data_IF_321171259660
#
_entry.id   IF_321171259660
#
_cell.length_a   1.000
_cell.length_b   1.000
_cell.length_c   1.000
_cell.angle_alpha   90.00
_cell.angle_beta   90.00
_cell.angle_gamma   90.00
#
_symmetry.space_group_name_H-M   'P 1'
#
loop_
_entity.id
_entity.type
_entity.pdbx_description
1 polymer ?
#
# COMPACT_ATOMS: atom_id res chain seq x y z
N UNK A 1 -3.40 16.79 -9.91
CA UNK A 1 -2.77 15.82 -10.70
C UNK A 1 -1.89 15.06 -9.69
N UNK A 2 -0.23 15.74 -9.79
CA UNK A 2 0.74 15.55 -9.41
C UNK A 2 0.55 15.04 -7.77
N UNK A 3 0.18 14.93 -6.99
CA UNK A 3 0.17 15.39 -5.54
C UNK A 3 -0.86 13.95 -5.32
N UNK A 4 -2.25 13.97 -5.71
CA UNK A 4 -2.83 12.80 -6.02
C UNK A 4 -1.90 11.41 -7.00
N UNK A 5 -1.24 11.43 -7.67
CA UNK A 5 -0.56 10.58 -8.30
C UNK A 5 0.68 9.95 -7.15
N UNK A 6 0.89 11.00 -6.04
CA UNK A 6 1.89 10.54 -4.98
C UNK A 6 0.85 9.66 -4.15
N UNK A 7 -0.51 9.86 -3.58
CA UNK A 7 -1.38 9.45 -2.91
C UNK A 7 -1.60 8.01 -4.03
N UNK A 8 -1.82 7.82 -4.85
CA UNK A 8 -2.23 6.33 -5.88
C UNK A 8 -0.87 5.72 -5.55
N UNK A 9 0.29 5.90 -5.70
CA UNK A 9 1.44 5.17 -5.95
C UNK A 9 1.72 4.68 -4.27
N UNK A 10 1.17 5.52 -3.27
CA UNK A 10 1.68 4.97 -2.02
C UNK A 10 0.13 4.07 -1.27
N UNK A 11 -1.19 4.37 -1.81
CA UNK A 11 -1.79 3.34 -1.46
C UNK A 11 -1.26 2.20 -1.99
N UNK A 12 -0.99 2.01 -3.46
CA UNK A 12 -0.68 0.80 -3.97
C UNK A 12 0.59 0.39 -3.28
N UNK A 13 1.27 0.96 -2.70
CA UNK A 13 2.75 0.25 -1.84
C UNK A 13 1.78 -0.66 -0.48
N UNK A 14 1.26 0.45 0.17
CA UNK A 14 0.21 -0.11 1.33
C UNK A 14 -0.33 -1.42 1.02
N UNK A 15 -1.41 -0.81 0.20
CA UNK A 15 -2.01 -2.53 -0.10
C UNK A 15 -0.75 -3.43 -0.20
N UNK A 16 0.07 -3.89 -1.35
CA UNK A 16 0.89 -4.60 -1.36
C UNK A 16 1.60 -4.68 -0.22
N UNK A 17 1.56 -4.17 0.66
CA UNK A 17 1.95 -4.48 2.06
C UNK A 17 0.80 -5.31 3.15
N UNK A 18 -0.46 -4.80 2.78
CA UNK A 18 -1.39 -5.54 3.51
C UNK A 18 -1.42 -6.71 3.11
N UNK A 19 -1.29 -7.08 1.74
CA UNK A 19 -1.33 -8.43 1.31
C UNK A 19 -0.11 -9.04 2.18
N UNK A 20 1.03 -9.02 1.88
CA UNK A 20 2.15 -9.46 2.13
C UNK A 20 2.23 -9.70 3.93
N UNK A 21 1.35 -8.58 4.65
CA UNK A 21 0.60 -9.33 5.67
C UNK A 21 -0.43 -9.87 6.57
N UNK A 22 -1.07 -10.25 5.26
CA UNK A 22 -2.32 -10.93 4.97
C UNK A 22 -1.64 -12.73 5.11
N UNK A 23 -0.08 -12.74 4.46
CA UNK A 23 0.13 -14.21 4.06
C UNK A 23 1.28 -14.13 5.72
N UNK A 24 1.41 -13.52 6.60
CA UNK A 24 2.03 -13.45 7.64
C UNK A 24 1.13 -14.05 8.77
N UNK A 25 -0.18 -13.53 9.03
CA UNK A 25 -0.81 -13.99 10.05
C UNK A 25 -1.56 -14.99 10.03
N UNK A 26 -1.29 -15.67 10.82
CA UNK A 26 -2.07 -17.05 11.22
C UNK A 26 -3.55 -17.34 10.66
N UNK A 27 -3.75 -18.37 10.33
CA UNK A 27 -5.06 -19.03 9.56
C UNK A 27 -6.02 -18.89 10.58
N UNK A 28 -5.33 -19.20 11.45
CA UNK A 28 -6.53 -19.63 13.10
C UNK A 28 -6.98 -17.61 13.59
N UNK A 29 -6.14 -16.60 13.22
CA UNK A 29 -6.66 -15.43 13.47
C UNK A 29 -7.09 -14.67 12.65
N UNK A 30 -8.66 -15.41 12.66
CA UNK A 30 -9.52 -14.58 11.74
C UNK A 30 -9.67 -13.24 11.77
N UNK A 31 -10.09 -12.45 12.93
CA UNK A 31 -10.08 -11.52 13.68
C UNK A 31 -8.83 -10.49 12.86
N UNK A 32 -7.48 -10.86 12.94
CA UNK A 32 -6.86 -9.99 12.34
C UNK A 32 -6.75 -9.89 11.22
N UNK A 33 -6.79 -10.94 10.46
CA UNK A 33 -7.29 -10.90 9.09
C UNK A 33 -8.32 -10.61 8.59
N UNK A 34 -9.55 -10.51 9.01
CA UNK A 34 -10.57 -9.58 8.83
C UNK A 34 -10.62 -7.99 8.61
N UNK A 35 -9.96 -7.55 9.63
CA UNK A 35 -9.35 -6.29 9.95
C UNK A 35 -8.35 -5.63 9.05
N UNK A 36 -7.02 -6.75 8.65
CA UNK A 36 -6.28 -6.59 7.47
C UNK A 36 -6.98 -6.51 6.20
N UNK A 37 -7.60 -7.32 5.62
CA UNK A 37 -8.65 -7.51 4.47
C UNK A 37 -9.65 -6.12 4.50
N UNK A 38 -10.30 -5.69 5.52
CA UNK A 38 -11.14 -4.34 5.48
C UNK A 38 -10.25 -3.10 4.63
N UNK A 39 -8.85 -2.51 5.63
CA UNK A 39 -7.61 -1.98 5.31
C UNK A 39 -7.34 -2.36 3.97
N UNK A 40 -7.00 -3.13 3.39
CA UNK A 40 -6.76 -3.05 1.99
C UNK A 40 -8.09 -3.02 1.28
N UNK A 41 -8.67 -3.08 1.37
CA UNK A 41 -10.11 -2.95 0.84
C UNK A 41 -10.28 -1.52 0.70
N UNK A 42 -10.22 -0.88 1.67
CA UNK A 42 -10.51 0.61 2.01
C UNK A 42 -9.29 1.49 1.02
N UNK A 43 -7.97 0.43 1.44
CA UNK A 43 -6.81 1.64 0.48
C UNK A 43 -6.89 1.45 -0.85
N UNK A 44 -7.77 0.51 -1.75
CA UNK A 44 -7.72 0.33 -3.16
C UNK A 44 -9.13 1.21 -3.23
N UNK A 45 -10.29 2.01 -2.79
CA UNK A 45 -11.03 2.36 -3.00
C UNK A 45 -10.29 4.22 -2.54
N UNK A 46 -9.49 4.20 -1.94
CA UNK A 46 -8.72 5.52 -1.61
C UNK A 46 -7.27 5.60 -3.23
N UNK A 47 -7.48 4.72 -3.36
CA UNK A 47 -6.03 4.94 -4.61
C UNK A 47 -7.18 4.93 -5.65
N UNK A 48 -8.22 4.49 -5.94
CA UNK A 48 -9.02 4.76 -7.24
C UNK A 48 -9.94 6.04 -7.13
N UNK A 49 -10.26 6.73 -6.04
CA UNK A 49 -10.65 7.95 -5.69
C UNK A 49 -9.56 9.04 -6.30
N UNK A 50 -8.67 8.72 -5.97
CA UNK A 50 -7.52 9.60 -6.49
C UNK A 50 -6.99 9.51 -7.92
N UNK A 51 -7.07 8.10 -8.45
CA UNK A 51 -7.05 8.30 -9.75
C UNK A 51 -8.21 9.57 -10.48
N UNK A 52 -9.71 9.09 -9.90
CA UNK A 52 -10.65 9.39 -10.43
C UNK A 52 -10.83 10.92 -10.64
N UNK A 53 -10.01 11.45 -9.11
CA UNK A 53 -9.80 13.00 -9.34
C UNK A 53 -8.63 13.49 -10.03
N UNK A 54 -8.42 12.79 -11.49
CA UNK A 54 -7.43 13.14 -12.17
C UNK A 54 -5.77 13.15 -11.62
N UNK A 55 -5.83 12.37 -11.02
CA UNK A 55 -4.07 11.83 -10.46
C UNK A 55 -3.24 11.43 -11.80
N UNK A 56 -2.38 12.32 -11.90
CA UNK A 56 -1.30 11.90 -13.07
C UNK A 56 -0.24 10.71 -12.21
N UNK A 57 -0.23 9.66 -13.37
CA UNK A 57 0.98 8.64 -13.07
C UNK A 57 2.52 9.70 -12.97
N UNK A 58 3.10 8.70 -11.95
CA UNK A 58 4.31 9.59 -11.63
C UNK A 58 5.34 8.75 -12.43
N UNK A 59 6.49 9.95 -12.44
CA UNK A 59 7.73 8.88 -13.30
C UNK A 59 8.15 7.93 -13.21
N UNK A 60 8.66 6.90 -13.74
CA UNK A 60 9.32 5.86 -13.46
C UNK A 60 10.28 5.89 -12.52
N UNK A 61 11.30 6.89 -12.44
CA UNK A 61 12.34 6.94 -11.27
C UNK A 61 11.59 7.58 -9.91
N UNK A 62 10.52 7.97 -9.87
CA UNK A 62 10.27 8.63 -8.86
C UNK A 62 9.68 7.20 -7.87
N UNK A 63 8.40 6.06 -8.68
CA UNK A 63 7.91 5.39 -8.61
C UNK A 63 8.84 4.52 -8.10
N UNK A 64 10.33 3.89 -8.54
CA UNK A 64 11.28 3.15 -8.14
C UNK A 64 12.31 3.66 -6.70
N UNK A 65 12.07 5.04 -6.48
CA UNK A 65 12.64 5.55 -5.40
C UNK A 65 11.52 5.02 -4.14
N UNK A 66 10.31 5.49 -4.61
CA UNK A 66 9.49 4.99 -3.42
C UNK A 66 9.44 3.54 -3.51
N UNK A 67 9.20 3.04 -3.81
CA UNK A 67 9.19 1.17 -3.98
C UNK A 67 10.70 0.76 -2.86
N UNK A 68 11.66 1.47 -3.40
CA UNK A 68 13.13 1.25 -2.49
C UNK A 68 12.53 1.38 -1.13
N UNK A 69 12.26 2.88 -0.96
CA UNK A 69 12.07 3.23 0.49
C UNK A 69 10.61 2.32 1.31
N UNK A 70 9.79 1.86 0.73
CA UNK A 70 8.81 0.98 1.51
C UNK A 70 9.17 -0.02 1.79
N UNK A 71 10.69 -0.88 0.88
CA UNK A 71 11.18 -1.92 1.66
C UNK A 71 11.86 -2.06 2.37
N UNK A 72 12.35 -0.76 2.61
CA UNK A 72 13.23 -0.65 3.85
C UNK A 72 12.50 -0.48 4.73
N UNK A 73 11.19 -0.12 4.81
CA UNK A 73 10.53 0.30 6.26
C UNK A 73 9.64 -1.05 6.48
N UNK A 74 9.45 -1.73 5.49
CA UNK A 74 8.91 -3.15 5.72
C UNK A 74 10.12 -4.12 6.36
N UNK A 75 11.69 -3.81 5.89
CA UNK A 75 12.32 -4.88 6.13
C UNK A 75 12.86 -4.05 7.71
N UNK A 76 12.62 -3.26 7.75
CA UNK A 76 12.92 -2.43 9.67
C UNK A 76 11.85 -3.19 10.15
N UNK A 77 10.46 -3.14 9.81
CA UNK A 77 9.97 -3.58 10.86
C UNK A 77 9.64 -4.94 11.02
N UNK A 78 10.68 -5.84 10.38
CA UNK A 78 10.90 -7.83 10.98
C UNK A 78 12.20 -7.40 11.95
N UNK A 79 13.14 -6.99 12.18
CA UNK A 79 13.95 -6.63 12.84
C UNK A 79 14.10 -5.44 14.45
N UNK A 80 12.96 -4.87 14.22
CA UNK A 80 12.38 -4.05 15.33
C UNK A 80 11.65 -4.99 16.13
#
# INVERSE_FOLDING_TARGET
AQSLGFVVETERQVEQHLDSHLLMLPEQDAKSRAIVKQMRDDEVEHGAAASQLGAAELPLPVRTAMRAMAKVMTTSAYYL
#
